data_IF_215838010098
#
_entry.id   IF_215838010098
#
_cell.length_a   1.000
_cell.length_b   1.000
_cell.length_c   1.000
_cell.angle_alpha   90.00
_cell.angle_beta   90.00
_cell.angle_gamma   90.00
#
_symmetry.space_group_name_H-M   'P 1'
#
loop_
_entity.id
_entity.type
_entity.pdbx_description
1 polymer ?
#
# COMPACT_ATOMS: atom_id res chain seq x y z
N UNK A 1 -5.51 -17.09 -13.02
CA UNK A 1 -4.34 -16.76 -11.89
C UNK A 1 -4.37 -15.14 -12.38
N UNK A 2 -3.92 -14.46 -13.51
CA UNK A 2 -3.96 -13.28 -14.02
C UNK A 2 -4.05 -12.47 -12.87
N UNK A 3 -5.28 -12.32 -13.21
CA UNK A 3 -6.39 -11.08 -12.14
C UNK A 3 -7.09 -11.89 -11.08
N UNK A 4 -7.05 -13.31 -10.32
CA UNK A 4 -6.63 -13.29 -9.08
C UNK A 4 -5.47 -12.50 -8.00
N UNK A 5 -4.27 -12.56 -8.57
CA UNK A 5 -3.17 -12.41 -7.97
C UNK A 5 -3.53 -10.98 -7.94
N UNK A 6 -3.55 -10.24 -9.24
CA UNK A 6 -3.79 -8.69 -9.20
C UNK A 6 -4.69 -8.27 -7.97
N UNK A 7 -5.68 -9.18 -8.45
CA UNK A 7 -6.99 -8.34 -7.02
C UNK A 7 -6.55 -8.63 -5.92
N UNK A 8 -5.69 -10.11 -5.51
CA UNK A 8 -5.45 -10.02 -4.02
C UNK A 8 -4.03 -8.57 -3.95
N UNK A 9 -3.23 -8.35 -4.69
CA UNK A 9 -2.22 -7.34 -4.81
C UNK A 9 -2.82 -6.40 -4.35
N UNK A 10 -3.61 -5.76 -5.41
CA UNK A 10 -5.03 -4.56 -5.11
C UNK A 10 -5.42 -4.32 -3.61
N UNK A 11 -5.92 -5.67 -3.38
CA UNK A 11 -6.62 -5.74 -1.88
C UNK A 11 -5.66 -5.24 -0.83
N UNK A 12 -4.43 -5.99 -1.00
CA UNK A 12 -3.04 -5.46 0.31
C UNK A 12 -2.66 -4.39 0.38
N UNK A 13 -2.27 -4.11 -0.94
CA UNK A 13 -2.30 -2.78 -1.05
C UNK A 13 -2.83 -1.56 -0.93
N UNK A 14 -4.35 -1.82 -0.73
CA UNK A 14 -5.30 -0.54 -0.60
C UNK A 14 -5.48 -0.71 1.11
N UNK A 15 -5.65 -1.98 1.54
CA UNK A 15 -5.27 -1.93 3.02
C UNK A 15 -4.29 -1.96 3.87
N UNK A 16 -3.09 -1.79 3.04
CA UNK A 16 -2.25 -1.43 3.60
C UNK A 16 -2.04 0.33 3.73
N UNK A 17 -2.54 0.97 2.58
CA UNK A 17 -2.67 2.35 2.67
C UNK A 17 -3.50 2.98 3.61
N UNK A 18 -4.64 2.24 3.49
CA UNK A 18 -5.39 2.66 4.75
C UNK A 18 -5.04 2.57 5.89
N UNK A 19 -4.32 1.80 6.73
CA UNK A 19 -3.64 0.75 7.93
C UNK A 19 -2.52 2.26 7.94
N UNK A 20 -1.74 2.16 6.86
CA UNK A 20 -0.85 3.67 7.38
C UNK A 20 -1.48 4.79 7.59
N UNK A 21 -2.10 5.27 6.19
CA UNK A 21 -3.27 6.57 7.19
C UNK A 21 -3.32 6.63 8.35
N UNK A 22 -4.09 5.81 9.22
CA UNK A 22 -4.63 5.71 10.04
C UNK A 22 -3.94 5.73 11.14
N UNK A 23 -2.48 4.88 10.86
CA UNK A 23 -1.12 5.10 11.92
C UNK A 23 -0.46 6.80 11.75
N UNK A 24 -0.42 7.76 10.81
CA UNK A 24 -0.04 8.47 10.39
C UNK A 24 -1.18 9.64 11.34
N UNK A 25 -2.31 9.34 11.01
CA UNK A 25 -3.44 10.19 11.88
C UNK A 25 -2.94 10.21 13.78
N UNK A 26 -3.00 8.96 13.77
CA UNK A 26 -2.32 8.57 15.23
C UNK A 26 -1.19 9.25 15.91
N UNK A 27 -0.45 9.25 14.87
CA UNK A 27 0.84 9.67 15.16
C UNK A 27 1.01 11.29 15.19
N UNK A 28 0.04 11.99 14.58
CA UNK A 28 0.01 13.10 14.16
C UNK A 28 -0.91 13.35 15.86
N UNK A 29 -1.91 12.91 15.85
CA UNK A 29 -2.67 13.41 17.17
C UNK A 29 -1.69 13.42 18.44
N UNK A 30 -1.45 12.24 18.67
CA UNK A 30 -0.48 11.85 19.54
C UNK A 30 0.45 12.95 20.21
N UNK A 31 1.15 13.41 18.69
CA UNK A 31 2.25 14.64 18.60
C UNK A 31 1.57 15.97 18.87
N UNK A 32 0.23 16.39 19.04
CA UNK A 32 -0.64 17.56 19.25
C UNK A 32 -0.53 17.63 20.61
N UNK A 33 -0.88 16.41 21.50
CA UNK A 33 -1.72 15.88 22.32
C UNK A 33 -0.69 16.07 23.61
N UNK A 34 0.37 15.54 23.17
CA UNK A 34 1.77 15.27 24.10
C UNK A 34 2.24 16.96 24.14
N UNK A 35 2.23 18.05 23.55
CA UNK A 35 2.68 18.97 23.01
C UNK A 35 4.20 18.71 22.68
N UNK A 36 4.45 17.61 22.36
CA UNK A 36 5.97 16.79 22.27
C UNK A 36 6.78 17.78 20.89
N UNK A 37 6.19 18.71 20.21
CA UNK A 37 6.75 19.88 19.72
C UNK A 37 7.27 20.95 20.29
N UNK A 38 6.09 20.92 20.84
CA UNK A 38 6.27 22.37 21.72
C UNK A 38 4.86 23.44 21.66
N UNK A 39 4.34 23.67 22.42
CA UNK A 39 3.06 24.82 22.47
C UNK A 39 2.43 25.22 21.08
N UNK A 40 3.79 26.09 20.14
CA UNK A 40 3.83 26.48 18.61
C UNK A 40 3.67 25.77 17.61
N UNK A 41 3.63 24.54 17.10
CA UNK A 41 4.12 24.08 16.16
C UNK A 41 3.24 22.84 16.28
N UNK A 42 1.86 22.95 15.99
CA UNK A 42 0.97 21.86 15.39
C UNK A 42 1.30 20.83 13.81
N UNK A 43 1.35 19.38 14.12
CA UNK A 43 1.62 18.71 12.91
C UNK A 43 0.44 18.34 12.50
N UNK A 44 0.67 18.46 11.48
CA UNK A 44 -0.70 18.62 10.00
C UNK A 44 -0.54 17.92 9.25
N UNK A 45 -1.74 17.29 8.91
CA UNK A 45 -1.57 16.67 7.36
C UNK A 45 -2.36 17.07 6.61
N UNK A 46 -1.36 17.38 5.46
CA UNK A 46 -1.95 18.40 4.49
C UNK A 46 -2.71 17.05 3.23
N UNK A 47 -3.55 18.06 2.50
CA UNK A 47 -4.49 17.09 1.45
C UNK A 47 -3.46 16.75 0.47
N UNK A 48 -2.26 17.40 -0.28
CA UNK A 48 -1.62 17.12 -1.13
C UNK A 48 -0.78 15.66 -0.79
N UNK A 49 -0.46 15.68 0.57
CA UNK A 49 0.10 14.48 1.29
C UNK A 49 -0.45 12.82 0.97
N UNK A 50 -1.75 13.31 1.73
CA UNK A 50 -3.00 12.18 1.35
C UNK A 50 -3.08 11.78 0.10
N UNK A 51 -3.33 12.77 -1.04
CA UNK A 51 -3.20 12.37 -2.18
C UNK A 51 -1.74 12.10 -2.51
N UNK A 52 -0.69 12.53 -2.26
CA UNK A 52 0.98 11.71 -2.91
C UNK A 52 1.08 9.80 -1.97
N UNK A 53 0.10 10.04 -1.03
CA UNK A 53 -0.15 8.40 -0.54
C UNK A 53 -0.44 7.76 -0.83
N UNK A 54 -2.07 8.15 -0.91
CA UNK A 54 -2.85 6.75 -2.21
C UNK A 54 -2.10 7.00 -3.48
N UNK A 55 -2.08 7.69 -4.33
CA UNK A 55 -1.34 7.55 -5.63
C UNK A 55 -0.23 6.56 -5.44
N UNK A 56 0.82 6.98 -4.48
CA UNK A 56 1.99 6.01 -4.45
C UNK A 56 1.53 4.55 -4.10
N UNK A 57 0.79 4.60 -3.15
CA UNK A 57 0.14 3.15 -2.53
C UNK A 57 -0.56 2.21 -3.86
N UNK A 58 -1.27 2.99 -4.95
CA UNK A 58 -1.72 2.42 -6.20
C UNK A 58 -0.66 2.08 -6.73
N UNK A 59 0.38 3.15 -7.53
CA UNK A 59 1.30 2.50 -7.93
C UNK A 59 2.08 1.13 -8.05
N UNK A 60 2.28 1.28 -6.07
CA UNK A 60 3.17 -0.03 -5.71
C UNK A 60 2.20 -1.11 -5.76
N UNK A 61 0.67 -0.99 -6.08
CA UNK A 61 -0.36 -2.56 -5.54
C UNK A 61 -0.10 -2.54 -7.77
N UNK A 62 -0.09 -1.76 -8.16
CA UNK A 62 -0.33 -2.09 -10.04
C UNK A 62 0.99 -3.02 -10.20
N UNK A 63 2.43 -2.42 -9.75
CA UNK A 63 3.63 -2.87 -10.29
C UNK A 63 3.73 -4.32 -9.10
N UNK A 64 3.69 -3.82 -8.57
CA UNK A 64 4.44 -5.68 -7.54
C UNK A 64 2.69 -6.59 -7.60
N UNK A 65 1.63 -5.81 -8.17
CA UNK A 65 0.40 -7.02 -8.61
C UNK A 65 0.55 -7.36 -10.04
N UNK A 66 0.99 -6.86 -11.21
CA UNK A 66 1.02 -7.53 -12.69
C UNK A 66 2.21 -7.83 -12.81
N UNK A 67 3.80 -7.50 -12.27
CA UNK A 67 4.91 -7.98 -12.52
C UNK A 67 4.60 -9.56 -12.50
N UNK A 68 4.38 -10.34 -10.87
CA UNK A 68 4.55 -11.48 -10.86
C UNK A 68 3.01 -12.17 -11.91
N UNK A 69 2.04 -11.71 -11.72
CA UNK A 69 0.81 -11.88 -12.49
C UNK A 69 1.45 -12.64 -13.88
N UNK A 70 1.56 -11.30 -14.16
CA UNK A 70 2.19 -11.42 -15.56
C UNK A 70 3.10 -12.88 -16.24
N UNK A 71 3.87 -12.82 -14.84
CA UNK A 71 4.97 -14.16 -14.44
C UNK A 71 4.19 -15.61 -14.72
N UNK A 72 3.26 -15.09 -13.55
CA UNK A 72 2.70 -16.60 -13.30
C UNK A 72 1.67 -16.97 -14.45
N UNK A 73 0.96 -15.89 -15.09
CA UNK A 73 -0.08 -16.40 -16.38
C UNK A 73 0.81 -16.94 -17.64
N UNK A 74 2.00 -16.75 -17.64
CA UNK A 74 2.99 -17.65 -18.99
C UNK A 74 3.30 -19.03 -18.69
N UNK A 75 3.35 -19.88 -17.35
CA UNK A 75 4.17 -20.66 -17.20
C UNK A 75 2.88 -21.72 -17.45
N UNK A 76 3.75 -22.54 -18.25
CA UNK A 76 3.12 -23.53 -18.96
C UNK A 76 2.60 -24.55 -17.88
N UNK A 77 1.11 -24.84 -17.67
CA UNK A 77 0.99 -26.01 -16.97
C UNK A 77 1.30 -27.49 -16.59
N UNK A 78 1.99 -27.89 -18.29
CA UNK A 78 2.95 -29.34 -18.12
C UNK A 78 3.84 -29.08 -17.35
N UNK A 79 4.50 -27.66 -17.34
CA UNK A 79 6.16 -27.54 -16.64
C UNK A 79 5.73 -27.33 -15.28
N UNK A 80 4.78 -26.51 -14.83
CA UNK A 80 4.35 -26.17 -13.92
C UNK A 80 4.40 -27.47 -12.43
N UNK A 81 3.58 -28.51 -13.16
CA UNK A 81 3.22 -30.24 -12.93
C UNK A 81 4.85 -30.91 -12.93
N UNK A 82 5.41 -30.86 -13.57
CA UNK A 82 6.42 -31.11 -13.81
C UNK A 82 7.52 -31.25 -12.68
N UNK A 83 7.65 -29.77 -12.47
CA UNK A 83 8.89 -29.43 -11.20
C UNK A 83 8.19 -29.87 -9.91
N UNK A 84 7.63 -31.21 -9.93
CA UNK A 84 7.92 -31.73 -8.40
C UNK A 84 9.14 -32.10 -8.38
#
# INVERSE_FOLDING_TARGET
>A
ILIQFLIEAMVLTTLGGAIGLAIAQTIVFLLNVSKALGERIAAEISIPVVLGSLAFSAVVGIVFGVLPANKASKLDPIEALRYE
#
